data_IF_164138747865
#
_entry.id   IF_164138747865
#
_cell.length_a   1.000
_cell.length_b   1.000
_cell.length_c   1.000
_cell.angle_alpha   90.00
_cell.angle_beta   90.00
_cell.angle_gamma   90.00
#
_symmetry.space_group_name_H-M   'P 1'
#
loop_
_entity.id
_entity.type
_entity.pdbx_description
1 polymer ?
#
# COMPACT_ATOMS: atom_id res chain seq x y z
N UNK A 1 8.38 -1.80 -9.96
CA UNK A 1 9.04 -0.05 -9.37
C UNK A 1 9.91 -0.04 -9.43
N UNK A 2 11.00 -0.12 -9.10
CA UNK A 2 12.73 0.12 -8.98
C UNK A 2 13.01 1.07 -10.20
N UNK A 3 13.02 0.76 -11.60
CA UNK A 3 13.44 0.53 -12.39
C UNK A 3 12.87 1.82 -12.82
N UNK A 4 11.49 2.22 -12.76
CA UNK A 4 11.01 3.48 -13.26
C UNK A 4 11.36 4.46 -12.44
N UNK A 5 10.57 4.43 -11.00
CA UNK A 5 11.51 5.06 -10.33
C UNK A 5 13.21 6.14 -10.42
N UNK A 6 13.94 4.75 -10.63
CA UNK A 6 15.08 5.35 -10.66
C UNK A 6 15.16 6.52 -11.84
N UNK A 7 14.75 5.69 -13.06
CA UNK A 7 14.89 6.08 -14.41
C UNK A 7 13.71 7.84 -14.87
N UNK A 8 12.82 7.79 -13.88
CA UNK A 8 11.99 9.04 -14.03
C UNK A 8 12.41 9.97 -13.15
N UNK A 9 12.62 9.92 -11.55
CA UNK A 9 12.84 10.43 -11.15
C UNK A 9 11.40 10.73 -9.84
N UNK A 10 10.28 9.95 -10.15
CA UNK A 10 9.38 9.85 -9.76
C UNK A 10 9.07 8.97 -8.29
N UNK A 11 8.14 9.51 -7.59
CA UNK A 11 7.89 8.88 -6.05
C UNK A 11 6.89 7.97 -6.72
N UNK A 12 7.27 6.89 -5.87
CA UNK A 12 6.35 5.76 -6.37
C UNK A 12 6.42 4.59 -5.03
N UNK A 13 5.12 4.00 -4.99
CA UNK A 13 4.56 3.26 -3.55
C UNK A 13 3.99 1.84 -4.23
N UNK A 14 4.44 0.88 -4.08
CA UNK A 14 4.31 -0.67 -4.31
C UNK A 14 3.19 -1.00 -3.11
N UNK A 15 2.31 -1.47 -2.82
CA UNK A 15 2.14 -2.66 -2.20
C UNK A 15 1.32 -3.37 -2.64
N UNK A 16 1.26 -4.93 -2.21
CA UNK A 16 1.26 -6.16 -3.08
C UNK A 16 0.92 -6.95 -1.51
N UNK A 17 -0.94 -7.61 -0.87
CA UNK A 17 -0.76 -8.40 -0.33
C UNK A 17 -1.32 -9.13 -1.18
N UNK A 18 -0.79 -10.46 -0.19
CA UNK A 18 -0.68 -12.43 -0.43
C UNK A 18 -2.22 -12.60 -0.10
N UNK A 19 -2.85 -13.73 -0.66
CA UNK A 19 -3.76 -14.26 0.56
C UNK A 19 -3.52 -14.75 1.52
N UNK A 20 -2.49 -14.95 1.88
CA UNK A 20 -1.60 -15.43 3.19
C UNK A 20 -1.69 -14.53 4.00
N UNK A 21 -1.52 -12.95 3.98
CA UNK A 21 -2.05 -11.99 4.61
C UNK A 21 -0.44 -11.27 4.87
N UNK A 22 0.43 -11.95 3.99
CA UNK A 22 1.71 -11.38 3.98
C UNK A 22 1.62 -9.70 2.91
N UNK A 23 2.28 -8.68 3.28
CA UNK A 23 2.41 -7.43 2.75
C UNK A 23 3.47 -7.27 2.20
N UNK A 24 3.70 -7.13 0.95
CA UNK A 24 5.36 -6.43 -0.11
C UNK A 24 5.30 -5.19 -0.25
N UNK A 25 5.59 -4.56 0.45
CA UNK A 25 6.03 -2.58 0.25
C UNK A 25 7.51 -2.81 -0.66
N UNK A 26 7.36 -1.82 -1.97
CA UNK A 26 8.47 -1.10 -2.07
C UNK A 26 8.24 0.42 -2.33
N UNK A 27 8.70 1.30 -1.45
CA UNK A 27 8.53 2.82 -1.48
C UNK A 27 10.36 3.35 -1.38
N UNK A 28 9.55 4.46 -2.64
CA UNK A 28 10.70 5.64 -2.91
C UNK A 28 11.03 6.38 -1.74
N UNK A 29 12.10 7.18 -1.46
CA UNK A 29 12.61 7.73 -0.06
C UNK A 29 11.37 8.27 0.25
N UNK A 30 10.70 9.20 -0.39
CA UNK A 30 10.09 10.09 0.27
C UNK A 30 8.72 9.70 0.99
N UNK A 31 8.24 8.49 0.02
CA UNK A 31 7.25 7.39 0.65
C UNK A 31 7.65 6.36 1.64
N UNK A 32 8.61 5.99 1.89
CA UNK A 32 8.88 5.18 2.73
C UNK A 32 8.45 5.57 4.04
N UNK A 33 8.27 6.35 4.72
CA UNK A 33 7.39 6.95 6.09
C UNK A 33 6.02 6.16 5.85
N UNK A 34 5.76 6.67 4.74
CA UNK A 34 4.09 5.65 4.55
C UNK A 34 3.78 4.22 4.89
N UNK A 35 4.98 3.39 4.76
CA UNK A 35 5.02 2.26 5.22
C UNK A 35 5.84 1.66 6.18
N UNK A 36 6.77 2.62 7.16
CA UNK A 36 7.48 2.43 7.76
C UNK A 36 6.79 3.04 9.14
N UNK A 37 6.39 3.60 9.25
CA UNK A 37 5.64 4.87 10.11
C UNK A 37 4.39 3.99 10.92
N UNK A 38 4.20 3.89 12.33
CA UNK A 38 2.94 3.30 12.80
C UNK A 38 1.69 3.96 12.29
N UNK A 39 1.32 5.45 12.24
CA UNK A 39 0.24 5.43 11.23
C UNK A 39 -0.19 5.06 10.24
N UNK A 40 1.25 5.07 9.63
CA UNK A 40 0.87 4.36 7.94
C UNK A 40 0.57 2.83 7.84
N UNK A 41 1.66 1.98 8.56
CA UNK A 41 0.97 0.42 8.91
C UNK A 41 -0.53 0.52 9.64
N UNK A 42 -1.00 1.31 10.30
CA UNK A 42 -2.36 1.02 11.23
C UNK A 42 -3.27 1.40 9.60
N UNK A 43 -3.05 2.41 9.13
CA UNK A 43 -3.95 3.21 7.75
C UNK A 43 -3.79 1.87 6.89
N UNK A 44 -2.33 0.91 6.44
CA UNK A 44 -2.45 -0.53 5.56
C UNK A 44 -3.20 -1.42 6.22
N UNK A 45 -3.35 -1.68 7.37
CA UNK A 45 -3.45 -2.59 8.39
C UNK A 45 -5.62 -2.89 8.29
N UNK A 46 -5.80 -1.57 8.72
CA UNK A 46 -6.95 -1.13 8.23
C UNK A 46 -8.12 -1.55 7.37
N UNK A 47 -7.17 -1.58 5.93
CA UNK A 47 -7.96 -1.36 4.74
C UNK A 47 -7.57 -2.79 4.13
N UNK A 48 -6.24 -3.51 4.69
CA UNK A 48 -6.50 -5.37 4.51
C UNK A 48 -7.77 -5.74 5.48
N UNK A 49 -7.40 -5.42 6.37
CA UNK A 49 -9.02 -6.11 7.74
C UNK A 49 -10.41 -5.08 7.27
N UNK A 50 -10.32 -4.17 6.41
CA UNK A 50 -11.92 -3.97 5.69
C UNK A 50 -11.94 -4.97 4.94
N UNK A 51 -12.92 -6.06 6.11
CA UNK A 51 -13.91 -7.21 4.92
C UNK A 51 -14.62 -6.24 4.14
N UNK A 52 -14.54 -6.74 2.77
CA UNK A 52 -15.39 -6.41 1.41
C UNK A 52 -16.59 -5.75 1.80
N UNK A 53 -17.50 -5.02 2.35
CA UNK A 53 -18.27 -4.51 2.51
C UNK A 53 -18.86 -3.72 1.53
N UNK A 54 -18.56 -4.40 0.06
CA UNK A 54 -19.39 -4.09 -0.91
C UNK A 54 -20.71 -3.12 -0.14
N UNK A 55 -21.16 -2.53 -0.28
CA UNK A 55 -22.21 -1.92 -0.07
C UNK A 55 -22.99 -2.22 -1.26
N UNK A 56 -24.08 -3.37 -0.87
CA UNK A 56 -24.88 -3.31 -2.26
C UNK A 56 -25.57 -2.08 -2.21
N UNK A 57 -25.23 -1.37 -2.65
CA UNK A 57 -26.19 -0.29 -3.18
C UNK A 57 -26.83 -0.20 -4.31
N UNK A 58 -28.27 -1.44 -4.47
CA UNK A 58 -28.82 -1.21 -5.90
C UNK A 58 -29.06 0.60 -5.56
N UNK A 59 -29.08 0.57 -6.92
CA UNK A 59 -30.14 1.75 -7.60
C UNK A 59 -31.17 2.23 -7.04
#
# INVERSE_FOLDING_TARGET
>A
ANELSTLTGTQVLLLVASETGHVYAFATSKLKPMILSEPGKQLIQNCLNATEVFPLFPF
#
